data_IF_409969777544
#
_entry.id   IF_409969777544
#
_cell.length_a   1.000
_cell.length_b   1.000
_cell.length_c   1.000
_cell.angle_alpha   90.00
_cell.angle_beta   90.00
_cell.angle_gamma   90.00
#
_symmetry.space_group_name_H-M   'P 1'
#
loop_
_entity.id
_entity.type
_entity.pdbx_description
1 polymer ?
#
# COMPACT_ATOMS: atom_id res chain seq x y z
N UNK A 1 -4.05 10.76 -13.98
CA UNK A 1 -3.16 11.68 -15.35
C UNK A 1 -3.86 11.68 -16.53
N UNK A 2 -4.14 11.95 -17.88
CA UNK A 2 -4.24 12.00 -18.89
C UNK A 2 -5.06 10.13 -19.14
N UNK A 3 -3.95 9.86 -18.86
CA UNK A 3 -3.56 7.91 -19.09
C UNK A 3 -4.19 7.16 -17.69
N UNK A 4 -5.42 7.67 -16.88
CA UNK A 4 -5.44 6.96 -15.72
C UNK A 4 -4.66 7.18 -14.55
N UNK A 5 -4.95 6.38 -13.45
CA UNK A 5 -4.09 6.30 -11.95
C UNK A 5 -3.00 6.31 -12.53
N UNK A 6 -1.51 6.64 -11.33
CA UNK A 6 -0.52 6.64 -11.61
C UNK A 6 0.12 7.03 -10.40
N UNK A 7 1.09 5.94 -9.83
CA UNK A 7 1.59 5.79 -8.54
C UNK A 7 2.75 7.10 -8.25
N UNK A 8 2.50 7.74 -7.04
CA UNK A 8 2.93 9.14 -6.95
C UNK A 8 3.59 9.00 -5.62
N UNK A 9 3.70 7.71 -4.68
CA UNK A 9 4.60 7.45 -3.49
C UNK A 9 4.42 6.20 -2.98
N UNK A 10 5.67 5.34 -2.72
CA UNK A 10 5.54 3.83 -2.43
C UNK A 10 6.49 3.27 -1.18
N UNK A 11 5.63 2.79 -0.41
CA UNK A 11 6.24 2.05 0.68
C UNK A 11 6.20 0.95 0.78
N UNK A 12 7.59 0.09 1.08
CA UNK A 12 8.24 -1.07 1.59
C UNK A 12 8.21 -1.39 2.97
N UNK A 13 7.70 -2.15 3.83
CA UNK A 13 8.26 -2.56 5.06
C UNK A 13 8.49 -4.22 5.08
N UNK A 14 9.36 -4.61 6.16
CA UNK A 14 9.60 -5.74 6.54
C UNK A 14 8.56 -6.48 7.58
N UNK A 15 8.78 -7.62 7.78
CA UNK A 15 7.83 -8.53 8.61
C UNK A 15 8.24 -8.04 10.40
N UNK A 16 9.22 -6.98 10.42
CA UNK A 16 9.49 -6.72 11.92
C UNK A 16 8.79 -4.69 11.80
N UNK A 17 8.29 -4.94 10.83
CA UNK A 17 7.96 -3.32 10.42
C UNK A 17 8.79 -2.23 10.23
N UNK A 18 10.26 -2.49 9.84
CA UNK A 18 11.18 -1.63 9.44
C UNK A 18 10.71 -0.74 8.13
N UNK A 19 10.82 0.37 8.17
CA UNK A 19 10.36 1.19 6.42
C UNK A 19 11.81 0.36 5.63
N UNK A 20 11.54 -0.24 4.74
CA UNK A 20 12.69 -0.80 3.61
C UNK A 20 12.73 0.59 2.05
N UNK A 21 11.78 0.44 1.40
CA UNK A 21 11.21 2.03 0.88
C UNK A 21 10.23 2.66 1.29
N UNK A 22 10.67 4.07 1.10
CA UNK A 22 9.78 5.28 1.40
C UNK A 22 9.94 6.29 0.34
N UNK A 23 9.41 6.10 -0.80
CA UNK A 23 9.55 7.47 -1.83
C UNK A 23 8.48 7.98 -2.81
N UNK A 24 8.82 8.89 -2.82
CA UNK A 24 8.19 10.17 -4.17
C UNK A 24 7.95 9.23 -5.16
N UNK A 25 6.96 9.37 -6.06
CA UNK A 25 7.49 8.91 -7.69
C UNK A 25 6.82 9.91 -8.08
N UNK A 26 7.85 10.11 -9.44
CA UNK A 26 7.25 11.56 -10.43
C UNK A 26 7.02 10.52 -11.84
N UNK A 27 5.33 10.52 -12.06
CA UNK A 27 4.90 10.24 -13.21
C UNK A 27 5.38 10.53 -14.18
N UNK A 28 5.51 9.85 -15.43
CA UNK A 28 5.50 10.11 -16.30
C UNK A 28 4.93 10.99 -17.58
N UNK A 29 3.71 11.07 -16.91
CA UNK A 29 2.11 12.11 -17.38
C UNK A 29 1.79 13.35 -16.69
N UNK A 30 1.86 14.01 -17.34
CA UNK A 30 1.46 15.24 -16.40
C UNK A 30 0.29 14.90 -15.30
N UNK A 31 0.36 14.89 -13.73
CA UNK A 31 -0.48 15.02 -13.03
C UNK A 31 -1.55 16.03 -13.27
N UNK A 32 -2.47 15.56 -13.32
CA UNK A 32 -3.81 16.63 -13.57
C UNK A 32 -4.81 16.78 -12.59
N UNK A 33 -4.54 16.10 -11.26
CA UNK A 33 -5.36 15.62 -10.04
C UNK A 33 -4.46 15.16 -8.91
N UNK A 34 -4.01 15.49 -8.41
CA UNK A 34 -3.06 15.03 -6.95
C UNK A 34 -4.16 13.76 -5.96
N UNK A 35 -5.24 14.09 -5.87
CA UNK A 35 -6.09 13.60 -4.93
C UNK A 35 -5.70 13.77 -3.64
N UNK A 36 -4.63 14.96 -3.16
CA UNK A 36 -3.99 14.91 -1.73
C UNK A 36 -5.18 14.56 -0.48
N UNK A 37 -6.58 14.99 -0.81
CA UNK A 37 -7.60 14.36 0.65
C UNK A 37 -7.41 12.93 1.01
N UNK A 38 -6.64 11.59 -0.39
CA UNK A 38 -6.48 10.49 -0.14
C UNK A 38 -5.12 10.31 -0.13
N UNK A 39 -4.59 11.10 -1.54
CA UNK A 39 -2.86 10.53 -1.01
C UNK A 39 -2.18 11.14 -0.20
N UNK A 40 -2.46 12.30 0.70
CA UNK A 40 -1.76 13.26 0.92
C UNK A 40 -0.38 13.77 0.24
N UNK A 41 -0.52 13.85 -1.35
CA UNK A 41 0.67 13.99 -2.01
C UNK A 41 0.25 15.51 -2.73
N UNK A 42 0.88 16.50 -2.28
CA UNK A 42 0.82 17.88 -2.76
C UNK A 42 1.88 18.00 -4.02
N UNK A 43 1.90 18.88 -4.69
CA UNK A 43 2.47 19.86 -5.84
C UNK A 43 4.24 19.78 -5.05
N UNK A 44 4.18 20.23 -4.01
CA UNK A 44 5.76 20.57 -3.27
C UNK A 44 6.52 19.03 -3.38
N UNK A 45 5.92 18.28 -2.33
CA UNK A 45 6.23 16.57 -2.45
C UNK A 45 7.11 16.22 -3.20
N UNK A 46 6.19 16.88 -4.77
CA UNK A 46 7.14 16.00 -5.98
C UNK A 46 8.02 17.18 -6.14
N UNK A 47 8.41 18.15 -5.78
CA UNK A 47 9.44 19.01 -6.54
C UNK A 47 10.94 18.74 -6.49
N UNK A 48 11.49 18.31 -7.42
CA UNK A 48 12.79 17.84 -7.47
C UNK A 48 13.05 16.35 -7.45
N UNK A 49 11.56 15.51 -6.85
CA UNK A 49 11.72 14.13 -7.54
C UNK A 49 12.37 13.89 -8.80
N UNK A 50 13.21 12.69 -8.78
CA UNK A 50 13.43 12.24 -9.57
C UNK A 50 13.48 10.43 -9.97
N UNK A 51 12.45 9.73 -9.04
CA UNK A 51 12.52 8.54 -9.22
C UNK A 51 11.38 8.43 -9.80
N UNK A 52 11.49 7.82 -10.84
CA UNK A 52 10.68 7.15 -12.11
C UNK A 52 9.93 5.74 -11.27
N UNK A 53 8.95 5.58 -12.40
CA UNK A 53 8.14 4.39 -12.14
C UNK A 53 9.03 2.97 -12.16
N UNK A 54 10.57 3.16 -12.99
CA UNK A 54 10.85 1.93 -13.07
C UNK A 54 12.28 2.32 -12.52
N UNK A 55 12.61 3.28 -11.68
CA UNK A 55 13.60 2.87 -10.44
C UNK A 55 13.02 2.79 -9.62
N UNK A 56 11.73 2.77 -9.53
CA UNK A 56 10.74 1.90 -8.46
C UNK A 56 10.73 0.24 -8.72
N UNK A 57 10.78 -0.39 -9.91
CA UNK A 57 10.86 -1.47 -10.10
C UNK A 57 12.20 -2.19 -9.31
N UNK A 58 12.94 -1.39 -9.75
CA UNK A 58 14.70 -1.62 -9.70
C UNK A 58 14.81 -1.90 -8.41
N UNK A 59 14.23 -0.42 -7.71
CA UNK A 59 14.53 -0.95 -6.10
C UNK A 59 13.52 -1.62 -5.25
N UNK A 60 12.64 -2.44 -5.85
CA UNK A 60 11.65 -3.84 -4.83
C UNK A 60 12.35 -4.91 -5.75
N UNK A 61 12.72 -4.98 -6.70
CA UNK A 61 13.77 -6.00 -7.20
C UNK A 61 14.86 -6.16 -6.51
N UNK A 62 15.61 -5.33 -6.04
CA UNK A 62 16.74 -5.28 -5.36
C UNK A 62 16.76 -5.24 -3.36
N UNK A 63 15.26 -5.03 -3.52
CA UNK A 63 15.00 -5.13 -1.85
C UNK A 63 14.45 -6.55 -1.37
N UNK A 64 13.74 -7.61 -2.46
CA UNK A 64 12.96 -8.18 -2.29
C UNK A 64 13.65 -9.73 -2.71
N UNK A 65 13.78 -10.62 -1.75
CA UNK A 65 14.04 -12.09 -2.66
C UNK A 65 13.12 -12.86 -3.44
N UNK A 66 13.91 -13.60 -3.98
CA UNK A 66 12.91 -14.01 -5.54
C UNK A 66 11.77 -15.11 -5.13
N UNK A 67 11.70 -15.02 -3.70
CA UNK A 67 10.06 -15.98 -3.23
C UNK A 67 9.91 -15.29 -2.27
N UNK A 68 9.88 -13.78 -2.37
CA UNK A 68 9.20 -13.07 -1.44
C UNK A 68 7.24 -13.20 -1.54
N UNK A 69 7.06 -12.68 -0.10
CA UNK A 69 5.48 -12.73 -0.39
C UNK A 69 4.80 -11.38 -0.10
N UNK A 70 4.49 -10.66 -0.96
CA UNK A 70 4.04 -9.36 -0.51
C UNK A 70 2.62 -9.31 0.02
N UNK A 71 2.93 -8.88 1.26
CA UNK A 71 1.52 -8.39 1.84
C UNK A 71 0.99 -7.11 1.75
N UNK A 72 -0.09 -7.05 1.66
CA UNK A 72 -0.61 -5.82 1.64
C UNK A 72 -2.79 -5.99 1.58
N UNK A 73 -3.37 -4.73 1.02
CA UNK A 73 -4.73 -4.70 1.25
C UNK A 73 -5.28 -4.60 0.01
N UNK A 74 -5.81 -4.90 -0.54
CA UNK A 74 -6.27 -4.57 -2.26
C UNK A 74 -5.32 -3.94 -3.21
N UNK A 75 -4.31 -4.84 -2.83
CA UNK A 75 -2.68 -5.10 -4.01
C UNK A 75 -3.42 -5.23 -5.35
N UNK A 76 -4.58 -5.63 -5.85
CA UNK A 76 -4.41 -5.36 -7.32
C UNK A 76 -4.61 -3.87 -7.55
N UNK A 77 -4.99 -3.21 -7.31
CA UNK A 77 -4.87 -1.55 -7.56
C UNK A 77 -3.63 -1.23 -7.48
N UNK A 78 -2.63 -1.19 -6.55
CA UNK A 78 -1.21 -1.18 -6.11
C UNK A 78 -0.25 -1.44 -7.48
N UNK A 79 -0.26 -3.18 -7.53
CA UNK A 79 -0.31 -3.60 -8.21
C UNK A 79 -0.25 -3.40 -10.34
N UNK A 80 -1.26 -2.81 -10.21
CA UNK A 80 -1.86 -2.31 -11.67
C UNK A 80 -1.18 -0.83 -11.85
N UNK A 81 -1.28 0.08 -11.04
CA UNK A 81 -0.46 1.31 -10.83
C UNK A 81 0.59 1.27 -10.74
N UNK A 82 1.59 0.40 -10.74
CA UNK A 82 3.08 0.23 -10.66
C UNK A 82 3.10 -0.71 -11.84
N UNK A 83 1.90 -1.30 -12.50
CA UNK A 83 2.29 -1.76 -13.88
C UNK A 83 3.21 -3.42 -13.66
N UNK A 84 3.08 -3.77 -12.19
CA UNK A 84 4.22 -5.23 -12.03
C UNK A 84 3.04 -6.47 -12.13
N UNK A 85 3.55 -7.69 -12.13
CA UNK A 85 3.17 -8.79 -11.41
C UNK A 85 4.04 -9.43 -10.47
N UNK A 86 2.84 -10.00 -9.32
CA UNK A 86 3.95 -10.73 -8.25
C UNK A 86 2.96 -11.78 -8.09
N UNK A 87 3.60 -12.96 -7.80
CA UNK A 87 2.63 -14.46 -7.62
C UNK A 87 1.86 -14.44 -6.22
N UNK A 88 3.32 -14.32 -5.25
CA UNK A 88 3.12 -14.98 -4.21
C UNK A 88 2.48 -13.44 -3.42
N UNK A 89 1.24 -13.54 -2.78
CA UNK A 89 0.29 -12.50 -2.58
C UNK A 89 -0.55 -12.44 -1.43
N UNK A 90 -0.15 -12.17 -0.03
CA UNK A 90 -1.25 -12.27 0.57
C UNK A 90 -2.34 -10.98 0.70
N UNK A 91 -3.02 -11.12 0.71
CA UNK A 91 -4.04 -9.58 0.04
C UNK A 91 -5.41 -9.57 1.61
N UNK A 92 -4.98 -8.74 2.56
CA UNK A 92 -5.28 -8.66 4.16
C UNK A 92 -7.33 -7.85 3.31
N UNK A 93 -7.44 -7.47 2.03
CA UNK A 93 -8.81 -7.65 1.84
C UNK A 93 -9.64 -9.14 1.62
N UNK A 94 -8.91 -9.91 1.19
CA UNK A 94 -9.38 -11.36 0.96
C UNK A 94 -9.68 -11.79 2.21
N UNK A 95 -8.08 -11.95 2.84
CA UNK A 95 -8.42 -13.03 4.51
C UNK A 95 -8.89 -12.06 5.08
N UNK A 96 -10.03 -11.63 5.44
CA UNK A 96 -10.31 -10.79 6.26
C UNK A 96 -11.87 -10.76 5.35
N UNK A 97 -12.99 -10.59 6.37
CA UNK A 97 -14.43 -10.15 5.96
C UNK A 97 -14.75 -9.59 6.54
N UNK A 98 -16.24 -8.71 6.30
CA UNK A 98 -16.99 -8.29 7.06
C UNK A 98 -18.31 -8.81 7.18
N UNK A 99 -18.42 -9.29 8.65
CA UNK A 99 -19.99 -10.10 9.03
C UNK A 99 -20.96 -9.13 8.45
N UNK A 100 -21.26 -7.96 8.05
CA UNK A 100 -22.19 -7.04 8.40
C UNK A 100 -22.06 -6.75 6.10
N UNK A 101 -21.33 -6.94 5.48
CA UNK A 101 -20.99 -7.01 4.28
C UNK A 101 -20.47 -8.31 3.79
N UNK A 102 -21.03 -9.20 3.75
CA UNK A 102 -19.91 -10.80 2.97
C UNK A 102 -19.80 -10.51 1.88
N UNK A 103 -20.10 -9.92 1.03
CA UNK A 103 -19.69 -10.09 -0.59
C UNK A 103 -18.86 -8.49 -0.65
N UNK A 104 -18.34 -7.71 0.30
CA UNK A 104 -17.63 -6.91 -0.08
C UNK A 104 -16.50 -6.97 0.62
N UNK A 105 -15.64 -6.09 0.18
CA UNK A 105 -14.01 -6.03 0.50
C UNK A 105 -13.84 -4.87 1.61
N UNK A 106 -13.97 -5.64 3.14
CA UNK A 106 -13.57 -4.68 4.19
C UNK A 106 -12.72 -3.63 3.75
N UNK A 107 -13.15 -2.34 4.31
CA UNK A 107 -11.70 -1.40 4.38
C UNK A 107 -10.76 -1.88 5.31
N UNK A 108 -9.66 -0.99 4.95
CA UNK A 108 -8.19 -1.25 5.98
C UNK A 108 -9.02 -0.92 7.39
N UNK A 109 -9.00 0.79 7.36
CA UNK A 109 -9.62 0.94 8.63
C UNK A 109 -10.10 0.56 9.32
N UNK A 110 -11.19 0.12 8.75
CA UNK A 110 -12.33 -1.16 9.40
C UNK A 110 -11.75 -2.29 10.06
N UNK A 111 -10.32 -2.82 9.40
CA UNK A 111 -9.74 -4.13 9.96
C UNK A 111 -9.07 -3.66 11.41
N UNK A 112 -8.39 -2.46 10.91
CA UNK A 112 -8.04 -1.80 12.10
C UNK A 112 -7.79 -1.70 13.44
N UNK A 113 -9.46 -1.19 12.77
CA UNK A 113 -10.38 -0.82 14.09
C UNK A 113 -10.61 -2.16 15.13
N UNK A 114 -11.54 -3.36 14.18
CA UNK A 114 -12.22 -4.17 15.03
C UNK A 114 -11.21 -5.42 15.16
N UNK A 115 -9.93 -5.42 14.39
CA UNK A 115 -8.83 -6.88 15.05
C UNK A 115 -7.93 -6.20 15.43
N UNK A 116 -7.16 -5.12 15.39
CA UNK A 116 -6.02 -4.53 16.11
C UNK A 116 -6.37 -3.39 16.66
N UNK A 117 -7.47 -2.87 16.89
CA UNK A 117 -8.24 -1.80 18.26
C UNK A 117 -7.42 -0.49 17.97
N UNK A 118 -7.03 0.05 16.71
CA UNK A 118 -6.55 1.22 16.59
C UNK A 118 -7.17 1.68 15.57
N UNK A 119 -7.23 3.07 15.52
CA UNK A 119 -7.43 4.04 14.18
C UNK A 119 -6.30 4.34 13.47
N UNK A 120 -6.21 4.15 12.28
CA UNK A 120 -5.54 4.72 10.99
C UNK A 120 -6.16 5.22 10.05
N UNK A 121 -5.56 6.51 9.15
CA UNK A 121 -5.77 7.22 8.32
C UNK A 121 -6.72 8.34 9.44
N UNK A 122 -6.25 8.83 9.96
CA UNK A 122 -7.13 10.01 10.69
C UNK A 122 -6.70 11.78 10.39
N UNK A 123 -5.89 11.51 9.76
CA UNK A 123 -5.08 12.63 9.02
C UNK A 123 -5.51 13.13 7.83
N UNK A 124 -6.65 14.44 7.84
CA UNK A 124 -7.48 14.82 7.18
C UNK A 124 -6.33 15.40 5.89
N UNK A 125 -4.86 15.07 5.75
CA UNK A 125 -4.40 15.50 4.92
C UNK A 125 -3.70 13.96 3.92
N UNK A 126 -4.81 13.45 3.94
CA UNK A 126 -4.37 12.06 3.33
C UNK A 126 -3.21 10.85 4.09
N UNK A 127 -3.88 9.93 3.08
CA UNK A 127 -3.11 8.63 3.94
C UNK A 127 -1.41 8.38 4.23
N UNK A 128 -0.97 7.48 4.88
CA UNK A 128 0.40 7.11 4.96
C UNK A 128 0.68 5.77 4.38
N UNK A 129 1.28 5.53 3.31
CA UNK A 129 1.37 4.32 2.53
C UNK A 129 2.11 3.47 3.40
N UNK A 130 3.22 4.32 4.45
CA UNK A 130 3.70 3.37 5.27
C UNK A 130 3.05 2.58 6.39
N UNK A 131 2.01 3.75 6.26
CA UNK A 131 1.13 3.53 7.91
C UNK A 131 0.27 1.94 7.22
N UNK A 132 -0.48 1.97 6.32
CA UNK A 132 -1.22 1.34 5.52
C UNK A 132 -0.37 0.04 5.48
N UNK A 133 0.65 -0.62 5.20
CA UNK A 133 1.96 -1.30 5.15
C UNK A 133 2.41 -1.95 6.71
N UNK A 134 2.41 -1.17 7.14
CA UNK A 134 2.26 -1.58 8.62
C UNK A 134 1.39 -2.32 9.25
N UNK A 135 0.03 -1.80 8.77
CA UNK A 135 -1.43 -2.12 9.71
C UNK A 135 -1.70 -3.66 8.93
N UNK A 136 -1.11 -3.68 7.55
CA UNK A 136 -1.58 -5.07 6.85
C UNK A 136 -0.67 -5.99 7.37
N UNK A 137 0.82 -6.01 7.94
CA UNK A 137 1.51 -6.46 8.58
C UNK A 137 1.13 -7.14 9.91
N UNK A 138 0.77 -5.88 10.48
CA UNK A 138 -0.01 -6.47 11.53
C UNK A 138 -1.56 -7.74 11.92
N UNK A 139 -2.25 -7.16 10.81
CA UNK A 139 -3.28 -7.65 10.60
C UNK A 139 -2.53 -9.44 10.21
N UNK A 140 -2.16 -9.69 9.34
CA UNK A 140 -1.44 -11.00 8.92
C UNK A 140 -1.11 -11.71 9.84
N UNK A 141 -0.13 -10.72 11.10
CA UNK A 141 1.02 -11.11 12.62
C UNK A 141 -0.38 -11.74 13.78
N UNK A 142 -1.48 -11.24 13.54
CA UNK A 142 -2.57 -11.33 14.35
C UNK A 142 -3.07 -12.61 13.55
N UNK A 143 -3.09 -12.95 12.47
CA UNK A 143 -4.32 -13.92 11.83
C UNK A 143 -2.89 -15.75 12.08
N UNK A 144 -1.57 -15.23 12.31
CA UNK A 144 -0.82 -15.99 12.08
C UNK A 144 -0.70 -16.73 13.64
N UNK A 145 -0.86 -16.13 14.56
CA UNK A 145 -0.66 -15.93 16.15
C UNK A 145 -2.16 -16.56 16.12
N UNK A 146 -3.03 -16.51 15.97
CA UNK A 146 -4.43 -17.60 16.11
C UNK A 146 -4.55 -18.46 14.72
N UNK A 147 -3.82 -19.20 14.29
CA UNK A 147 -3.25 -20.31 13.60
C UNK A 147 -4.33 -20.21 12.49
N UNK A 148 -4.66 -18.99 11.93
CA UNK A 148 -5.70 -18.93 10.63
C UNK A 148 -5.17 -18.44 9.68
N UNK A 149 -3.55 -18.51 9.02
CA UNK A 149 -2.95 -18.85 7.99
C UNK A 149 -2.40 -19.60 7.55
#
# INVERSE_FOLDING_TARGET
>A
TNTGDSIARVALVDEYYNVIVDTYVLPDDPIIDYRTRYSGITSDDLIGVKIRLNDVHELLKAALPKDAILVGHSLENDLRAMRMIWNNIIDTSVQFSNPKSPTSKPSLKFLASEYLQCQIQENENGHSPVEDAITCMKLIHLRIAKGML
#
